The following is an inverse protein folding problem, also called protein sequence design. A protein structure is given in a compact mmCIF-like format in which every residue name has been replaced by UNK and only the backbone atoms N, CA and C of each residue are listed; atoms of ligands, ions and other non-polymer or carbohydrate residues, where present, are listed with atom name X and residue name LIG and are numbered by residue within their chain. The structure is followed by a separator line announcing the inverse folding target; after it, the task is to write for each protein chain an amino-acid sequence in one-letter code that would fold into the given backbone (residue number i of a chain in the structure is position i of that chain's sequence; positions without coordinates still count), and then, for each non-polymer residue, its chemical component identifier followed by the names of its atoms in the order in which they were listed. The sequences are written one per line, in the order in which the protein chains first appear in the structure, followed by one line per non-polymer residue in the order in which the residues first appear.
data_IF_079909262365
#
_entry.id   IF_079909262365
#
_cell.length_a   1.000
_cell.length_b   1.000
_cell.length_c   1.000
_cell.angle_alpha   90.00
_cell.angle_beta   90.00
_cell.angle_gamma   90.00
#
_symmetry.space_group_name_H-M   'P 1'
#
loop_
_entity.id
_entity.type
_entity.pdbx_description
1 polymer ?
#
# COMPACT_ATOMS: atom_id res chain seq x y z
N UNK A 1 -34.82 -20.95 38.97
CA UNK A 1 -34.93 -22.46 38.53
C UNK A 1 -33.70 -22.24 37.16
N UNK A 2 -31.94 -21.73 37.05
CA UNK A 2 -30.84 -22.44 37.75
C UNK A 2 -31.10 -23.81 38.65
N UNK A 3 -29.58 -23.77 38.77
CA UNK A 3 -29.16 -25.22 38.96
C UNK A 3 -28.36 -25.88 38.14
N UNK A 4 -27.66 -27.01 37.85
CA UNK A 4 -26.12 -26.95 38.43
C UNK A 4 -25.25 -27.54 37.42
N UNK A 5 -23.47 -27.32 37.27
CA UNK A 5 -23.05 -27.09 37.99
C UNK A 5 -22.25 -28.50 38.86
N UNK A 6 -20.72 -28.84 39.39
CA UNK A 6 -19.72 -28.17 38.66
C UNK A 6 -18.43 -28.94 39.26
N UNK A 7 -17.45 -28.97 38.92
CA UNK A 7 -16.10 -29.34 39.17
C UNK A 7 -15.21 -30.98 39.17
N UNK A 8 -14.37 -30.66 37.76
CA UNK A 8 -12.98 -31.22 38.73
C UNK A 8 -12.59 -32.57 38.69
N UNK A 9 -11.16 -33.10 38.12
CA UNK A 9 -11.26 -34.07 38.47
C UNK A 9 -10.28 -34.37 36.67
N UNK A 10 -8.79 -34.58 36.24
CA UNK A 10 -7.87 -34.20 37.07
C UNK A 10 -6.19 -34.29 35.87
N UNK A 11 -5.51 -33.17 36.17
CA UNK A 11 -3.81 -33.05 35.35
C UNK A 11 -3.30 -34.21 34.49
N UNK A 12 -3.16 -33.88 32.95
CA UNK A 12 -1.68 -33.62 33.05
C UNK A 12 -0.95 -32.42 31.62
N UNK A 13 -0.77 -31.69 31.67
CA UNK A 13 -0.99 -30.54 31.12
C UNK A 13 0.40 -30.75 29.61
N UNK A 14 1.06 -31.85 29.90
CA UNK A 14 2.10 -31.83 29.06
C UNK A 14 1.79 -32.72 27.80
N UNK A 15 0.92 -33.51 27.65
CA UNK A 15 0.21 -34.88 26.58
C UNK A 15 -0.08 -34.02 25.69
N UNK A 16 -1.08 -32.63 25.94
CA UNK A 16 -2.47 -31.78 25.07
C UNK A 16 -0.60 -30.93 23.69
N UNK A 17 0.70 -30.60 24.15
CA UNK A 17 1.33 -29.82 23.82
C UNK A 17 2.10 -30.55 22.15
N UNK A 18 2.22 -31.86 22.48
CA UNK A 18 2.25 -32.66 21.20
C UNK A 18 1.54 -32.92 20.13
N UNK A 19 -0.09 -32.88 20.66
CA UNK A 19 -0.83 -32.91 20.07
C UNK A 19 -1.73 -31.38 19.28
N UNK A 20 -1.57 -30.54 19.78
CA UNK A 20 -2.14 -29.46 19.39
C UNK A 20 -1.22 -28.73 18.05
N UNK A 21 0.23 -29.04 18.37
CA UNK A 21 1.07 -28.97 16.96
C UNK A 21 0.73 -29.44 15.65
N UNK A 22 0.42 -30.68 15.81
CA UNK A 22 -0.09 -31.53 14.52
C UNK A 22 -1.43 -30.79 13.51
N UNK A 23 -2.26 -30.11 14.19
CA UNK A 23 -3.59 -29.75 13.56
C UNK A 23 -3.32 -28.36 13.38
N UNK A 24 -2.30 -27.73 13.67
CA UNK A 24 -2.15 -26.37 13.09
C UNK A 24 -1.31 -26.58 11.81
N UNK A 25 -0.37 -27.30 11.73
CA UNK A 25 -0.13 -27.65 10.28
C UNK A 25 -0.80 -27.60 9.23
N UNK A 26 -1.84 -28.05 9.64
CA UNK A 26 -2.94 -28.93 8.66
C UNK A 26 -3.88 -27.37 8.11
N UNK A 27 -4.45 -26.67 9.51
CA UNK A 27 -5.54 -25.76 8.79
C UNK A 27 -4.51 -24.42 8.27
N UNK A 28 -2.88 -24.18 8.36
CA UNK A 28 -2.08 -23.05 7.57
C UNK A 28 -2.23 -23.27 6.33
N UNK A 29 -2.95 -24.46 5.67
CA UNK A 29 -2.54 -24.50 3.71
C UNK A 29 -3.74 -23.88 3.47
N UNK A 30 -4.74 -24.06 4.12
CA UNK A 30 -6.38 -23.39 3.24
C UNK A 30 -7.10 -22.28 4.77
N UNK A 31 -6.34 -21.27 4.54
CA UNK A 31 -7.25 -20.32 4.32
C UNK A 31 -8.23 -19.62 3.46
N UNK A 32 -9.15 -20.34 3.47
CA UNK A 32 -10.74 -20.25 2.58
C UNK A 32 -10.37 -18.37 2.79
N UNK A 33 -10.11 -18.04 1.40
CA UNK A 33 -10.21 -16.50 1.43
C UNK A 33 -11.69 -16.14 0.28
N UNK A 34 -12.90 -15.54 1.12
CA UNK A 34 -14.08 -15.18 0.31
C UNK A 34 -14.15 -13.72 -0.19
N UNK A 35 -13.62 -13.15 -1.22
CA UNK A 35 -13.32 -11.85 -1.57
C UNK A 35 -14.50 -11.79 -1.53
N UNK A 36 -14.28 -10.28 -1.00
CA UNK A 36 -15.22 -9.37 -0.89
C UNK A 36 -15.37 -7.98 -0.11
N UNK A 37 -14.91 -7.40 -0.30
CA UNK A 37 -14.81 -5.75 0.39
C UNK A 37 -13.88 -4.94 -0.30
N UNK A 38 -14.18 -3.79 -0.36
CA UNK A 38 -12.99 -2.92 -1.34
C UNK A 38 -12.58 -1.71 -0.23
N UNK A 39 -11.33 -1.42 0.06
CA UNK A 39 -11.06 -0.34 0.42
C UNK A 39 -10.61 0.71 -1.16
N UNK A 40 -10.91 1.38 -1.32
CA UNK A 40 -10.80 2.38 -2.49
C UNK A 40 -11.24 1.65 -3.90
N UNK A 41 -12.63 1.31 -4.03
CA UNK A 41 -12.97 1.47 -5.43
C UNK A 41 -13.29 2.38 -6.00
N UNK A 42 -12.86 2.90 -7.15
CA UNK A 42 -13.03 4.14 -7.87
C UNK A 42 -14.61 3.67 -7.89
N UNK A 43 -15.28 4.71 -7.22
CA UNK A 43 -16.71 5.62 -7.33
C UNK A 43 -16.90 5.90 -9.12
N UNK A 44 -17.83 4.88 -9.12
CA UNK A 44 -18.76 5.05 -10.82
C UNK A 44 -19.09 7.13 -10.61
N UNK A 45 -18.04 7.99 -11.52
CA UNK A 45 -18.68 9.22 -11.26
C UNK A 45 -18.93 10.29 -10.30
N UNK A 46 -17.85 10.62 -9.10
CA UNK A 46 -18.23 11.15 -8.24
C UNK A 46 -19.39 12.72 -8.11
N UNK A 47 -20.03 11.93 -7.12
CA UNK A 47 -20.94 13.59 -7.08
C UNK A 47 -20.83 14.75 -7.07
N UNK A 48 -21.70 15.56 -7.64
CA UNK A 48 -21.09 17.17 -7.00
C UNK A 48 -20.77 17.37 -5.63
N UNK A 49 -20.93 17.21 -4.69
CA UNK A 49 -21.06 17.19 -3.22
C UNK A 49 -19.72 16.66 -2.92
N UNK A 50 -18.93 15.28 -3.13
CA UNK A 50 -18.20 14.83 -3.17
C UNK A 50 -17.45 15.79 -3.87
N UNK A 51 -16.77 15.52 -5.40
CA UNK A 51 -16.00 17.08 -5.62
C UNK A 51 -16.01 17.82 -4.86
N UNK A 52 -17.11 18.52 -4.41
CA UNK A 52 -16.77 20.16 -4.00
C UNK A 52 -16.31 19.92 -2.71
N UNK A 53 -16.57 18.88 -1.85
CA UNK A 53 -15.41 18.12 -0.51
C UNK A 53 -14.05 18.07 -0.90
N UNK A 54 -13.74 17.55 -2.28
CA UNK A 54 -12.02 16.97 -2.05
C UNK A 54 -11.65 18.64 -3.21
N UNK A 55 -12.29 19.08 -3.49
CA UNK A 55 -11.66 21.09 -3.44
C UNK A 55 -11.29 21.83 -2.66
N UNK A 56 -12.34 21.07 -1.09
CA UNK A 56 -12.36 21.99 0.09
C UNK A 56 -11.37 21.79 0.80
N UNK A 57 -10.96 19.96 0.53
CA UNK A 57 -9.27 19.51 1.40
C UNK A 57 -8.73 19.79 0.78
N UNK A 58 -8.39 19.83 -0.81
CA UNK A 58 -7.19 20.13 -1.27
C UNK A 58 -6.45 21.80 -1.07
N UNK A 59 -7.85 22.50 -0.99
CA UNK A 59 -7.40 23.89 -0.58
C UNK A 59 -6.53 24.22 1.16
N UNK A 60 -7.52 23.25 1.89
CA UNK A 60 -6.81 22.97 3.24
C UNK A 60 -5.46 22.80 3.44
N UNK A 61 -5.30 21.73 2.66
CA UNK A 61 -3.43 20.90 2.77
C UNK A 61 -3.10 22.29 1.54
N UNK A 62 -3.22 23.09 1.16
CA UNK A 62 -2.11 23.84 0.35
C UNK A 62 -2.38 25.08 1.36
N UNK A 63 -3.18 25.68 2.24
CA UNK A 63 -3.56 26.32 3.06
C UNK A 63 -2.72 26.04 4.40
N UNK A 64 -2.57 24.76 4.79
CA UNK A 64 -1.73 23.90 5.69
C UNK A 64 -0.37 24.24 5.42
N UNK A 65 0.52 23.91 4.25
CA UNK A 65 1.57 23.70 3.63
C UNK A 65 2.21 25.09 3.47
N UNK A 66 1.23 26.08 2.98
CA UNK A 66 1.80 27.14 3.30
C UNK A 66 1.97 28.54 4.53
N UNK A 67 1.43 27.95 5.35
CA UNK A 67 1.25 28.28 6.58
C UNK A 67 2.20 27.96 7.19
N UNK A 68 3.18 26.38 7.68
CA UNK A 68 4.23 25.85 7.74
C UNK A 68 5.51 26.55 6.93
N UNK A 69 5.37 26.62 6.03
CA UNK A 69 6.44 27.42 5.27
C UNK A 69 7.79 26.76 5.36
N UNK A 70 8.80 27.84 5.81
CA UNK A 70 9.78 26.80 5.76
C UNK A 70 10.30 25.93 6.53
N UNK A 71 9.29 26.03 7.98
CA UNK A 71 9.45 24.83 8.14
C UNK A 71 9.36 23.36 7.71
N UNK A 72 8.10 23.11 6.62
CA UNK A 72 8.63 22.20 5.68
C UNK A 72 9.85 21.49 4.66
N UNK A 73 10.81 23.01 4.88
CA UNK A 73 11.99 22.86 3.82
C UNK A 73 12.75 22.32 4.54
N UNK A 74 13.06 20.66 4.40
CA UNK A 74 14.23 20.06 4.86
C UNK A 74 15.92 20.44 5.16
N UNK A 75 15.79 21.48 4.15
CA UNK A 75 17.48 22.20 3.89
C UNK A 75 17.27 23.01 5.48
N UNK A 76 16.06 23.37 6.19
CA UNK A 76 16.13 24.54 6.87
C UNK A 76 16.10 23.56 8.18
N UNK A 77 16.01 22.21 7.82
CA UNK A 77 16.04 21.07 9.16
C UNK A 77 17.56 21.14 9.46
N UNK A 78 18.39 21.74 10.80
CA UNK A 78 19.62 20.89 11.07
C UNK A 78 19.75 20.46 12.04
N UNK A 79 18.59 20.12 12.74
CA UNK A 79 18.49 19.08 13.80
C UNK A 79 17.84 17.49 12.45
N UNK A 80 18.81 16.07 12.46
CA UNK A 80 18.56 14.97 11.82
C UNK A 80 16.74 14.64 12.05
N UNK A 81 16.09 14.52 13.20
CA UNK A 81 14.96 14.03 13.87
C UNK A 81 13.83 15.24 13.31
N UNK A 82 14.12 16.41 13.01
CA UNK A 82 13.56 17.33 12.40
C UNK A 82 13.32 17.56 10.77
N UNK A 83 14.24 17.21 10.21
CA UNK A 83 14.40 16.74 8.74
C UNK A 83 13.63 15.29 8.19
N UNK A 84 13.62 14.87 9.01
CA UNK A 84 12.78 13.16 8.84
C UNK A 84 11.60 13.88 9.10
N UNK A 85 11.16 14.14 10.19
CA UNK A 85 10.02 14.80 10.32
C UNK A 85 9.39 15.63 9.01
N UNK A 86 9.90 16.84 8.74
CA UNK A 86 9.91 17.59 7.93
C UNK A 86 9.57 16.77 6.01
N UNK A 87 10.11 15.89 5.67
CA UNK A 87 10.25 14.76 4.44
C UNK A 87 9.13 14.10 4.81
N UNK A 88 8.71 13.35 6.33
CA UNK A 88 7.53 12.53 6.08
C UNK A 88 6.35 13.18 6.07
N UNK A 89 6.72 14.88 6.46
CA UNK A 89 4.88 15.72 6.51
C UNK A 89 4.95 15.92 4.78
N UNK A 90 6.09 16.21 3.99
CA UNK A 90 5.81 16.59 2.97
C UNK A 90 5.59 15.28 2.01
N UNK A 91 5.79 13.67 2.62
CA UNK A 91 5.32 12.88 2.18
C UNK A 91 3.94 12.22 2.37
N UNK A 92 3.11 12.50 3.52
CA UNK A 92 1.82 13.28 3.27
C UNK A 92 1.10 14.07 2.75
N UNK A 93 1.71 15.34 2.76
CA UNK A 93 1.38 16.31 2.11
C UNK A 93 0.73 15.78 0.52
N UNK A 94 2.06 15.22 -0.38
CA UNK A 94 1.42 14.80 -1.50
C UNK A 94 0.88 13.74 -1.76
N UNK A 95 0.94 12.52 -0.86
CA UNK A 95 -0.41 11.28 -0.44
C UNK A 95 -1.16 11.98 -0.61
N UNK A 96 -2.02 12.51 0.45
CA UNK A 96 -3.10 13.31 0.44
C UNK A 96 -3.92 14.03 -0.86
N UNK A 97 -2.84 14.63 -1.37
CA UNK A 97 -2.79 15.50 -3.09
C UNK A 97 -3.40 14.60 -3.92
N UNK A 98 -2.93 13.54 -3.68
CA UNK A 98 -2.94 12.43 -4.99
C UNK A 98 -4.57 11.53 -4.59
N UNK A 99 -4.79 11.48 -2.94
CA UNK A 99 -6.01 10.72 -2.38
C UNK A 99 -7.40 11.48 -2.31
N UNK A 100 -6.97 12.60 -2.60
CA UNK A 100 -7.98 13.61 -2.96
C UNK A 100 -8.56 13.70 -4.32
N UNK A 101 -7.39 13.92 -4.96
CA UNK A 101 -7.88 14.15 -6.33
C UNK A 101 -8.11 13.17 -7.00
N UNK A 102 -7.62 11.84 -6.69
CA UNK A 102 -7.83 10.63 -7.32
C UNK A 102 -9.44 10.38 -7.27
N UNK A 103 -10.25 10.64 -6.11
CA UNK A 103 -11.69 10.42 -5.79
C UNK A 103 -12.29 11.06 -6.95
N UNK A 104 -12.01 12.52 -7.89
CA UNK A 104 -12.39 12.91 -9.24
C UNK A 104 -12.41 12.55 -10.63
N UNK A 105 -11.59 11.12 -10.41
CA UNK A 105 -10.88 10.78 -11.56
C UNK A 105 -11.47 9.28 -12.00
N UNK A 106 -12.14 9.40 -13.27
CA UNK A 106 -12.93 8.61 -14.19
C UNK A 106 -12.04 7.48 -15.00
N UNK A 107 -10.92 8.12 -15.72
CA UNK A 107 -10.08 7.20 -16.28
C UNK A 107 -8.30 6.72 -15.66
N UNK A 108 -7.75 5.60 -15.68
CA UNK A 108 -6.39 5.97 -15.31
C UNK A 108 -5.63 6.68 -16.32
N UNK A 109 -5.84 7.60 -16.58
CA UNK A 109 -4.83 8.81 -17.80
C UNK A 109 -4.34 9.76 -16.67
N UNK A 110 -5.99 10.42 -16.07
CA UNK A 110 -5.63 11.15 -15.45
C UNK A 110 -4.65 11.17 -14.41
N UNK A 111 -4.38 10.11 -13.84
CA UNK A 111 -3.03 10.19 -12.43
C UNK A 111 -2.09 10.86 -13.75
N UNK A 112 -1.27 10.98 -15.11
CA UNK A 112 -0.13 11.50 -15.18
C UNK A 112 -0.18 13.01 -14.30
N UNK A 113 -1.18 13.56 -14.43
CA UNK A 113 -1.48 15.81 -13.75
C UNK A 113 -0.73 15.42 -12.62
N UNK A 114 -0.69 14.02 -11.88
CA UNK A 114 -0.08 13.66 -10.46
C UNK A 114 1.63 13.20 -10.77
N UNK A 115 2.16 13.12 -11.41
CA UNK A 115 3.30 12.65 -11.91
C UNK A 115 4.52 13.83 -10.84
N UNK A 116 4.45 15.05 -10.70
CA UNK A 116 5.17 15.44 -9.96
C UNK A 116 4.82 15.33 -8.17
N UNK A 117 3.90 15.32 -7.76
CA UNK A 117 3.65 14.31 -6.34
C UNK A 117 4.04 13.11 -6.33
N UNK A 118 3.81 12.07 -7.61
CA UNK A 118 4.42 10.77 -6.95
C UNK A 118 6.32 10.86 -6.99
N UNK A 119 6.69 11.77 -8.03
CA UNK A 119 8.33 12.08 -8.34
C UNK A 119 8.27 12.45 -6.79
N UNK A 120 7.97 13.61 -5.71
CA UNK A 120 8.53 14.01 -4.71
C UNK A 120 8.07 13.00 -3.82
N UNK A 121 6.89 12.05 -3.43
CA UNK A 121 7.46 11.03 -2.42
C UNK A 121 8.17 10.27 -3.04
N UNK A 122 8.53 9.71 -4.01
CA UNK A 122 9.55 8.96 -4.49
C UNK A 122 11.00 9.38 -4.50
N UNK A 123 11.03 10.49 -4.59
CA UNK A 123 12.39 11.06 -3.77
C UNK A 123 12.70 11.55 -2.72
N UNK A 124 11.49 12.34 -1.72
CA UNK A 124 11.37 12.17 -0.59
C UNK A 124 11.75 11.16 0.46
N UNK A 125 10.62 9.81 0.19
CA UNK A 125 11.51 8.91 0.49
C UNK A 125 12.62 7.61 0.57
N UNK A 126 13.01 8.08 -0.45
CA UNK A 126 14.41 7.79 -1.14
C UNK A 126 15.81 8.41 -0.44
N UNK A 127 15.15 9.97 0.21
CA UNK A 127 16.05 10.45 1.08
C UNK A 127 16.44 10.40 2.42
N UNK A 128 15.47 9.71 3.24
CA UNK A 128 15.21 9.12 4.60
C UNK A 128 14.86 7.75 4.93
N UNK A 129 14.77 7.11 3.71
CA UNK A 129 14.44 5.44 4.17
C UNK A 129 15.50 4.91 5.09
N UNK A 130 16.78 5.05 3.90
CA UNK A 130 18.48 4.49 4.93
C UNK A 130 18.15 4.97 6.63
N UNK A 131 18.12 5.92 6.40
CA UNK A 131 17.64 6.77 8.36
C UNK A 131 16.64 5.93 9.12
N UNK A 132 15.54 5.74 8.15
CA UNK A 132 14.14 4.62 9.25
C UNK A 132 14.60 3.31 9.33
N UNK A 133 15.53 2.36 8.02
CA UNK A 133 15.89 1.42 8.14
C UNK A 133 17.03 0.99 9.57
N UNK A 134 18.15 2.07 9.60
CA UNK A 134 19.02 1.81 10.46
C UNK A 134 18.72 2.07 11.84
N UNK A 135 17.98 2.78 11.76
CA UNK A 135 17.01 3.01 13.26
C UNK A 135 15.82 1.78 13.46
N UNK A 136 16.06 1.14 12.95
CA UNK A 136 14.62 0.27 13.32
C UNK A 136 15.63 -1.41 13.42
N UNK A 137 16.91 -1.25 13.71
CA UNK A 137 17.39 -2.54 13.66
C UNK A 137 17.95 -2.17 15.47
N UNK A 138 17.66 -1.30 16.28
CA UNK A 138 17.87 -0.68 17.72
C UNK A 138 16.71 -1.48 18.27
N UNK A 139 14.94 -1.16 17.81
CA UNK A 139 14.33 -1.36 18.55
C UNK A 139 13.31 -2.39 18.02
N UNK A 140 12.62 -3.79 17.84
CA UNK A 140 11.89 -3.91 17.18
C UNK A 140 10.54 -3.72 16.14
N UNK A 141 11.18 -3.97 14.83
CA UNK A 141 9.98 -4.00 14.23
C UNK A 141 8.43 -3.21 14.19
N UNK A 142 8.24 -2.42 15.02
CA UNK A 142 6.98 -1.72 14.74
C UNK A 142 7.11 -0.17 15.23
N UNK A 143 6.84 0.68 13.77
CA UNK A 143 6.58 2.21 13.90
C UNK A 143 5.28 2.39 13.42
N UNK A 144 4.74 3.33 14.42
CA UNK A 144 3.59 3.81 13.94
C UNK A 144 3.24 4.66 12.84
N UNK A 145 2.06 4.95 12.34
CA UNK A 145 1.83 6.59 11.35
C UNK A 145 3.20 7.33 10.48
N UNK A 146 4.01 6.75 9.90
CA UNK A 146 5.03 7.22 9.33
C UNK A 146 4.49 7.76 7.50
N UNK A 147 3.37 7.53 7.02
CA UNK A 147 3.31 7.39 6.04
C UNK A 147 3.82 6.86 4.43
N UNK A 148 5.44 6.53 5.23
CA UNK A 148 5.87 6.46 4.25
C UNK A 148 5.65 4.91 3.72
N UNK A 149 5.15 4.07 3.75
CA UNK A 149 4.68 3.05 3.00
C UNK A 149 3.82 2.57 2.05
N UNK A 150 2.59 3.52 2.78
CA UNK A 150 1.27 3.36 2.16
C UNK A 150 1.12 4.43 1.14
N UNK A 151 2.01 5.82 0.80
CA UNK A 151 3.25 6.37 0.23
C UNK A 151 3.50 6.09 -1.02
N UNK A 152 4.41 5.24 -1.06
CA UNK A 152 5.44 4.12 -1.86
C UNK A 152 4.48 3.16 -2.80
N UNK A 153 3.34 2.22 -1.87
CA UNK A 153 2.31 1.50 -2.02
C UNK A 153 1.12 2.42 -2.79
N UNK A 154 1.12 3.05 -3.16
CA UNK A 154 0.33 4.21 -4.10
C UNK A 154 1.21 4.77 -5.43
N UNK A 155 2.04 5.18 -5.30
CA UNK A 155 3.07 5.32 -6.37
C UNK A 155 3.43 3.99 -7.49
N UNK A 156 3.59 2.93 -6.20
CA UNK A 156 4.13 1.49 -6.97
C UNK A 156 2.54 0.79 -7.76
N UNK A 157 1.29 1.34 -7.11
CA UNK A 157 0.13 1.06 -7.89
C UNK A 157 -0.46 1.86 -8.81
N UNK A 158 -0.75 2.73 -8.45
CA UNK A 158 -0.90 4.27 -9.70
C UNK A 158 -0.39 5.61 -10.30
N UNK A 159 1.15 5.00 -10.19
CA UNK A 159 2.03 5.67 -11.07
C UNK A 159 2.02 5.07 -12.17
N UNK A 160 1.89 6.30 -13.41
CA UNK A 160 1.85 4.79 -14.69
C UNK A 160 3.50 5.60 -15.31
N UNK A 161 4.27 6.32 -14.60
CA UNK A 161 5.82 6.62 -15.30
C UNK A 161 6.25 5.49 -14.97
N UNK A 162 6.75 4.43 -15.91
CA UNK A 162 7.30 3.07 -15.80
C UNK A 162 8.79 3.67 -14.02
N UNK A 163 9.85 4.14 -14.47
CA UNK A 163 10.83 4.77 -14.10
C UNK A 163 10.27 4.94 -12.35
N UNK A 164 9.50 5.84 -12.59
CA UNK A 164 9.07 6.60 -10.71
C UNK A 164 8.24 5.79 -10.01
N UNK A 165 7.32 4.65 -10.70
CA UNK A 165 6.96 3.45 -9.95
C UNK A 165 7.86 2.19 -9.99
N UNK A 166 9.20 2.02 -10.41
CA UNK A 166 9.97 1.35 -10.49
C UNK A 166 10.46 1.24 -9.47
N UNK A 167 11.11 2.79 -9.28
CA UNK A 167 11.68 3.18 -8.12
C UNK A 167 11.38 3.00 -6.79
N UNK A 168 9.65 3.15 -6.88
CA UNK A 168 8.98 2.69 -5.49
C UNK A 168 8.89 1.75 -5.23
N UNK A 169 8.78 0.93 -6.23
CA UNK A 169 8.55 -0.61 -5.90
C UNK A 169 10.17 -1.13 -5.34
N UNK A 170 11.36 -0.77 -5.58
CA UNK A 170 12.31 -1.08 -5.35
C UNK A 170 12.78 -0.52 -3.33
N UNK A 171 12.54 0.75 -3.54
CA UNK A 171 12.51 1.36 -2.25
C UNK A 171 11.34 0.41 -1.17
N UNK A 172 10.36 -0.18 -1.48
CA UNK A 172 9.67 -1.19 -0.91
C UNK A 172 10.78 -2.30 -0.36
N UNK A 173 10.81 -2.40 -1.39
CA UNK A 173 11.15 -4.24 -1.56
C UNK A 173 12.69 -4.03 -0.97
N UNK A 174 13.46 -2.79 -0.70
CA UNK A 174 15.18 -2.82 0.14
C UNK A 174 14.91 -2.64 1.25
N UNK A 175 13.72 -1.88 2.02
CA UNK A 175 13.51 -1.29 3.37
C UNK A 175 13.20 -1.99 4.70
N UNK A 176 12.53 -3.27 4.11
CA UNK A 176 12.57 -4.12 5.48
C UNK A 176 11.54 -3.37 6.84
N UNK A 177 11.51 -2.37 6.62
CA UNK A 177 10.25 -1.58 7.45
C UNK A 177 8.47 -2.19 7.53
N UNK A 178 8.11 -2.23 8.51
CA UNK A 178 7.21 -2.56 8.97
C UNK A 178 6.37 -1.50 9.78
N UNK A 179 5.19 -0.63 9.10
CA UNK A 179 4.52 0.53 9.76
C UNK A 179 2.93 0.21 9.73
N UNK A 180 2.53 -0.21 11.16
CA UNK A 180 1.27 -1.22 11.55
C UNK A 180 1.43 -2.34 11.23
N UNK A 181 -0.24 -2.20 9.91
CA UNK A 181 -0.59 -3.41 9.22
C UNK A 181 0.46 -2.98 7.70
N UNK A 182 1.00 -2.15 7.19
CA UNK A 182 1.71 -2.14 6.06
C UNK A 182 3.33 -2.86 6.56
N UNK A 183 3.54 -4.22 6.05
CA UNK A 183 4.65 -4.88 5.65
C UNK A 183 5.06 -4.21 4.27
N UNK A 184 6.51 -3.72 4.72
CA UNK A 184 7.13 -3.21 3.20
C UNK A 184 7.31 -5.12 1.91
N UNK A 185 7.70 -5.44 2.56
CA UNK A 185 8.10 -6.61 1.27
C UNK A 185 6.64 -7.08 0.83
N UNK A 186 5.85 -7.61 1.39
CA UNK A 186 4.23 -7.65 0.98
C UNK A 186 3.99 -6.58 0.02
N UNK A 187 3.71 -5.06 0.54
CA UNK A 187 3.25 -4.18 -0.50
C UNK A 187 4.55 -3.82 -1.49
N UNK A 188 5.47 -3.85 -1.17
CA UNK A 188 6.52 -4.14 -2.75
C UNK A 188 6.23 -5.15 -3.52
N UNK A 189 6.06 -6.52 -3.08
CA UNK A 189 5.84 -8.11 -4.07
C UNK A 189 4.51 -7.20 -4.91
N UNK A 190 2.96 -7.15 -3.93
CA UNK A 190 1.91 -6.80 -4.64
C UNK A 190 1.96 -5.66 -6.00
N UNK A 191 2.87 -4.97 -5.80
CA UNK A 191 3.32 -3.61 -6.21
C UNK A 191 4.04 -4.09 -7.25
N UNK A 192 4.84 -4.92 -7.51
CA UNK A 192 5.21 -5.40 -8.56
C UNK A 192 5.22 -6.79 -9.23
N UNK A 193 3.73 -7.26 -8.38
CA UNK A 193 2.77 -8.58 -9.33
C UNK A 193 2.22 -7.50 -10.29
N UNK A 194 1.81 -6.13 -9.57
CA UNK A 194 0.59 -5.53 -10.23
C UNK A 194 1.43 -5.19 -11.53
N UNK A 195 2.78 -4.93 -11.56
CA UNK A 195 3.69 -4.01 -12.21
C UNK A 195 3.80 -5.09 -13.92
N UNK A 196 3.97 -6.27 -13.01
CA UNK A 196 4.23 -7.42 -13.84
C UNK A 196 3.11 -7.87 -14.75
N UNK A 197 1.79 -7.56 -14.80
CA UNK A 197 0.74 -7.77 -15.35
C UNK A 197 0.39 -6.75 -16.12
N UNK A 198 0.64 -5.34 -15.85
CA UNK A 198 0.25 -4.36 -16.90
C UNK A 198 1.95 -3.83 -17.94
N UNK A 199 2.92 -4.66 -17.41
CA UNK A 199 3.88 -3.83 -18.51
C UNK A 199 4.21 -5.43 -19.51
N UNK A 200 3.35 -6.68 -19.05
CA UNK A 200 3.17 -7.50 -19.59
C UNK A 200 3.05 -7.36 -21.88
N UNK A 201 3.63 -7.21 -22.57
CA UNK A 201 3.86 -7.44 -23.87
C UNK A 201 3.90 -5.60 -24.34
N UNK A 202 4.53 -4.87 -23.35
CA UNK A 202 5.18 -3.53 -23.79
C UNK A 202 5.79 -3.38 -24.31
N UNK A 203 6.29 -1.99 -25.19
CA UNK A 203 7.07 -2.22 -26.43
C UNK A 203 8.47 -1.37 -25.47
N UNK A 204 10.06 -1.89 -26.04
CA UNK A 204 10.84 -0.74 -25.91
C UNK A 204 10.89 0.68 -25.94
N UNK A 205 10.84 1.53 -25.28
CA UNK A 205 10.78 2.87 -25.03
C UNK A 205 9.42 3.19 -24.35
N UNK A 206 8.38 2.69 -24.37
CA UNK A 206 7.21 3.11 -23.61
C UNK A 206 7.32 3.16 -21.98
N UNK A 207 7.17 4.66 -22.07
CA UNK A 207 7.59 5.40 -20.69
C UNK A 207 5.99 4.97 -19.67
N UNK A 208 5.02 5.28 -20.59
CA UNK A 208 3.86 5.22 -19.67
C UNK A 208 3.04 4.08 -19.44
N UNK A 209 2.24 3.08 -19.04
CA UNK A 209 1.41 1.84 -18.90
C UNK A 209 0.03 2.89 -19.96
N UNK A 210 -0.16 1.85 -20.95
CA UNK A 210 -1.23 2.71 -21.53
C UNK A 210 -2.97 1.98 -20.62
N UNK A 211 -3.65 3.17 -21.03
CA UNK A 211 -5.05 2.76 -20.23
C UNK A 211 -5.58 1.13 -20.27
N UNK A 212 -5.38 0.64 -21.52
CA UNK A 212 -6.08 -0.35 -22.11
C UNK A 212 -4.98 -2.06 -21.01
N UNK A 213 -4.04 -1.30 -20.31
CA UNK A 213 -3.38 -2.57 -19.92
C UNK A 213 -3.15 -2.56 -18.48
N UNK A 214 -4.01 -1.43 -17.63
CA UNK A 214 -4.26 -0.79 -16.38
C UNK A 214 -5.10 -1.91 -15.60
N UNK A 215 -4.32 -2.37 -14.32
CA UNK A 215 -5.47 -2.97 -13.41
C UNK A 215 -5.98 -2.55 -12.23
N UNK A 216 -7.54 -3.03 -11.88
CA UNK A 216 -8.11 -2.20 -10.59
C UNK A 216 -7.64 -3.42 -9.62
N UNK A 217 -6.86 -2.90 -8.57
CA UNK A 217 -7.22 -4.11 -7.66
C UNK A 217 -8.39 -3.68 -6.92
N UNK A 218 -9.05 -5.15 -6.38
CA UNK A 218 -10.43 -5.24 -5.92
C UNK A 218 -10.26 -6.07 -4.03
N UNK A 219 -9.49 -6.63 -4.34
CA UNK A 219 -9.25 -7.01 -2.78
C UNK A 219 -7.84 -7.47 -2.71
N UNK A 220 -7.04 -7.52 -1.67
CA UNK A 220 -5.65 -7.93 -1.10
C UNK A 220 -5.99 -8.79 0.00
N UNK A 221 -5.79 -10.37 0.37
CA UNK A 221 -5.91 -10.72 0.97
C UNK A 221 -4.48 -11.07 1.10
N UNK A 222 -4.07 -10.69 2.00
CA UNK A 222 -2.56 -10.53 2.73
C UNK A 222 -2.04 -11.15 4.24
N UNK A 223 -1.27 -12.13 3.92
CA UNK A 223 -1.15 -13.30 5.67
C UNK A 223 0.62 -12.90 5.75
N UNK A 224 0.99 -11.63 6.51
CA UNK A 224 2.23 -11.08 6.81
C UNK A 224 2.79 -11.35 8.01
N UNK A 225 2.70 -13.07 8.69
CA UNK A 225 3.58 -12.81 9.29
C UNK A 225 5.15 -13.84 8.79
N UNK A 226 5.63 -14.25 10.30
CA UNK A 226 7.08 -14.76 10.00
C UNK A 226 6.59 -16.00 9.10
N UNK A 227 6.02 -17.00 8.93
CA UNK A 227 5.87 -18.38 8.19
C UNK A 227 4.87 -18.22 7.25
N UNK A 228 4.08 -17.47 6.76
CA UNK A 228 3.46 -17.99 5.51
C UNK A 228 3.71 -16.98 4.73
N UNK A 229 4.04 -15.53 4.42
CA UNK A 229 4.72 -14.64 3.67
C UNK A 229 3.75 -14.68 2.33
N UNK A 230 2.13 -15.01 2.51
CA UNK A 230 1.22 -14.61 1.30
C UNK A 230 0.66 -13.80 0.69
N UNK A 231 0.27 -13.38 -0.79
CA UNK A 231 -1.47 -12.22 -0.53
C UNK A 231 -2.08 -13.32 -1.60
N UNK A 232 -3.55 -13.24 -1.43
CA UNK A 232 -3.76 -13.26 -2.69
C UNK A 232 -4.60 -11.62 -3.46
N UNK A 233 -4.09 -11.43 -4.74
CA UNK A 233 -4.11 -10.04 -5.04
C UNK A 233 -5.82 -10.70 -6.22
N UNK A 234 -6.77 -9.59 -6.03
CA UNK A 234 -7.65 -10.25 -6.88
C UNK A 234 -7.55 -8.71 -7.27
N UNK A 235 -7.95 -8.64 -8.75
CA UNK A 235 -8.15 -7.39 -9.64
C UNK A 235 -9.09 -7.37 -10.84
N UNK A 236 -8.85 -6.54 -11.41
CA UNK A 236 -10.34 -6.48 -12.91
C UNK A 236 -9.20 -6.01 -13.81
N UNK A 237 -9.21 -6.72 -15.03
CA UNK A 237 -8.60 -5.63 -16.14
C UNK A 237 -9.57 -5.68 -17.47
N UNK A 238 -9.25 -4.83 -18.42
CA UNK A 238 -10.22 -4.97 -19.83
C UNK A 238 -9.49 -6.47 -20.41
N UNK A 239 -10.13 -6.78 -21.80
CA UNK A 239 -10.03 -7.66 -22.28
C UNK A 239 -9.34 -7.57 -23.85
N UNK A 240 -8.19 -7.61 -23.93
CA UNK A 240 -7.30 -7.14 -24.98
C UNK A 240 -7.03 -6.19 -25.46
N UNK A 241 -6.76 -5.28 -26.35
CA UNK A 241 -6.61 -3.86 -27.21
C UNK A 241 -7.47 -2.77 -27.31
N UNK A 242 -8.92 -3.64 -27.34
CA UNK A 242 -9.78 -2.64 -28.00
C UNK A 242 -11.37 -2.70 -26.76
N UNK A 243 -11.03 -2.40 -25.57
CA UNK A 243 -12.21 -1.98 -24.64
C UNK A 243 -13.28 -2.80 -24.19
N UNK A 244 -12.80 -4.02 -25.01
CA UNK A 244 -13.84 -4.86 -24.45
C UNK A 244 -13.89 -5.74 -22.88
N UNK A 245 -15.11 -6.57 -22.09
CA UNK A 245 -15.54 -6.94 -20.90
C UNK A 245 -14.08 -6.91 -19.95
N UNK A 246 -14.79 -5.82 -18.69
CA UNK A 246 -13.81 -6.27 -17.82
C UNK A 246 -13.87 -7.44 -17.27
N UNK A 247 -12.48 -8.22 -17.41
CA UNK A 247 -12.37 -9.58 -16.49
C UNK A 247 -11.85 -9.55 -14.90
N UNK A 248 -12.57 -10.13 -13.94
CA UNK A 248 -12.09 -10.34 -12.56
C UNK A 248 -10.95 -11.39 -12.88
N UNK A 249 -10.11 -11.38 -12.06
CA UNK A 249 -9.43 -12.61 -12.31
C UNK A 249 -8.12 -12.22 -10.85
N UNK A 250 -7.39 -12.93 -10.81
CA UNK A 250 -6.50 -13.31 -9.27
C UNK A 250 -5.14 -13.80 -9.40
N UNK A 251 -4.41 -13.22 -8.75
CA UNK A 251 -3.23 -13.92 -7.92
C UNK A 251 -2.33 -14.41 -6.86
N UNK A 252 -1.84 -15.27 -6.88
CA UNK A 252 -0.99 -15.41 -5.41
C UNK A 252 0.22 -14.67 -5.44
N UNK A 253 1.16 -14.12 -4.88
CA UNK A 253 2.30 -13.64 -4.24
C UNK A 253 3.05 -14.35 -3.14
N UNK A 254 4.44 -14.69 -3.27
CA UNK A 254 4.92 -14.99 -2.41
C UNK A 254 6.16 -14.07 -1.83
N UNK A 255 6.53 -14.22 -0.58
CA UNK A 255 8.23 -13.34 -0.44
C UNK A 255 8.56 -13.84 0.56
#
# INVERSE_FOLDING_TARGET
MSVLASFLGSSNPTLNIIKYSANYAMIAETADFPGGKVPFANLKDPTPEIRQKCEEYLSDVYRWTKAAGSWLDPLQQSNPAKRIVSVLLQIHVNMNIITLVCMSFTSETSFDELLPEFRAITNLAASIIGELVDSSQESAFYRFDLGILPALYLVGTRCRDRTVRGRAIELLLSSQIREGVWDSFCIGSISNRIRMIEEEGGLPGEEFIPESRRVFITSVDADCDSYHRRCKIFYTKRRGSQDEDLIFSNSLVTW
#
